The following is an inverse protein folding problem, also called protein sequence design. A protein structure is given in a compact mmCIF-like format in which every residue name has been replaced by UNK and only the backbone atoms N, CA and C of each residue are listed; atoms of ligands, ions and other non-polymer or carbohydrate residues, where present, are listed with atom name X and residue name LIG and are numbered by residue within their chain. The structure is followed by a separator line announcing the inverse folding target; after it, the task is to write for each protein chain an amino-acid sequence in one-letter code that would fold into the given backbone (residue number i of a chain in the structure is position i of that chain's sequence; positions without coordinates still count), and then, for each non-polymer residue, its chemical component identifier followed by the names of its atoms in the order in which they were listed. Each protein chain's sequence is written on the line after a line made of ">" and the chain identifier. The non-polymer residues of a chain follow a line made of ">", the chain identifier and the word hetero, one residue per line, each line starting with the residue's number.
data_IF_534719463870
#
_entry.id   IF_534719463870
#
_cell.length_a   1.000
_cell.length_b   1.000
_cell.length_c   1.000
_cell.angle_alpha   90.00
_cell.angle_beta   90.00
_cell.angle_gamma   90.00
#
_symmetry.space_group_name_H-M   'P 1'
#
loop_
_entity.id
_entity.type
_entity.pdbx_description
1 polymer ?
#
# COMPACT_ATOMS: atom_id res chain seq x y z
N UNK A 1 59.74 28.57 41.89
CA UNK A 1 59.11 28.70 40.52
C UNK A 1 59.80 27.85 39.44
N UNK A 2 59.72 26.83 38.82
CA UNK A 2 57.94 25.95 39.14
C UNK A 2 59.00 24.24 39.15
N UNK A 3 58.02 23.35 39.37
CA UNK A 3 57.83 22.10 38.36
C UNK A 3 56.45 21.91 37.95
N UNK A 4 56.79 21.59 36.77
CA UNK A 4 55.13 20.87 36.47
C UNK A 4 55.55 19.98 34.95
N UNK A 5 56.15 18.53 35.69
CA UNK A 5 56.30 17.81 34.43
C UNK A 5 54.77 17.15 34.87
N UNK A 6 53.70 16.99 34.00
CA UNK A 6 52.64 16.36 34.16
C UNK A 6 52.77 15.01 33.45
N UNK A 7 52.76 14.30 34.19
CA UNK A 7 52.52 12.61 34.39
C UNK A 7 51.16 11.91 34.38
N UNK A 8 50.97 11.38 32.94
CA UNK A 8 49.72 10.75 32.59
C UNK A 8 49.00 10.51 30.98
N UNK A 9 49.62 9.68 30.73
CA UNK A 9 49.34 8.61 29.77
C UNK A 9 47.94 8.00 30.17
N UNK A 10 46.60 8.30 30.27
CA UNK A 10 45.56 7.46 30.23
C UNK A 10 45.00 7.65 29.19
N UNK A 11 45.62 6.02 28.80
CA UNK A 11 44.96 5.55 28.33
C UNK A 11 43.32 4.99 28.13
N UNK A 12 42.44 6.11 27.65
CA UNK A 12 40.88 5.16 27.57
C UNK A 12 40.89 4.28 26.93
N UNK A 13 40.48 3.10 27.08
CA UNK A 13 40.66 1.93 25.63
C UNK A 13 38.88 2.34 24.84
N UNK A 14 39.15 2.33 24.03
CA UNK A 14 37.69 2.27 22.76
C UNK A 14 37.16 0.95 22.86
N UNK A 15 35.93 1.61 23.98
CA UNK A 15 35.34 0.26 23.85
C UNK A 15 34.24 0.06 22.40
N UNK A 16 35.09 -0.20 21.77
CA UNK A 16 34.00 -0.49 20.17
C UNK A 16 34.15 -1.78 19.88
N UNK A 17 32.70 -1.97 21.14
CA UNK A 17 32.32 -3.72 20.95
C UNK A 17 30.84 -3.76 20.40
N UNK A 18 30.93 -4.05 18.69
CA UNK A 18 29.84 -4.98 18.23
C UNK A 18 28.41 -4.65 18.37
N UNK A 19 27.97 -4.15 17.41
CA UNK A 19 26.78 -4.10 16.66
C UNK A 19 26.08 -5.77 17.00
N UNK A 20 25.30 -5.73 17.80
CA UNK A 20 24.11 -6.96 17.45
C UNK A 20 22.96 -6.19 17.25
N UNK A 21 23.25 -5.79 15.33
CA UNK A 21 21.99 -5.76 15.25
C UNK A 21 21.50 -6.77 14.66
N UNK A 22 20.50 -7.35 16.09
CA UNK A 22 19.57 -8.35 15.88
C UNK A 22 18.65 -8.10 14.06
N UNK A 23 19.39 -8.85 13.28
CA UNK A 23 18.82 -8.97 11.95
C UNK A 23 17.51 -9.52 12.28
N UNK A 24 16.66 -9.33 12.53
CA UNK A 24 15.10 -9.76 12.67
C UNK A 24 14.81 -10.73 11.37
N UNK A 25 14.84 -12.40 11.76
CA UNK A 25 14.68 -12.92 10.72
C UNK A 25 13.12 -12.85 10.58
N UNK A 26 12.62 -11.99 9.66
CA UNK A 26 11.63 -11.83 8.91
C UNK A 26 11.25 -13.23 8.21
N UNK A 27 10.38 -14.42 8.78
CA UNK A 27 10.20 -15.46 7.89
C UNK A 27 9.76 -15.03 6.61
N UNK A 28 9.96 -16.01 5.22
CA UNK A 28 9.21 -15.69 4.00
C UNK A 28 8.02 -15.38 4.13
N UNK A 29 7.50 -16.45 5.06
CA UNK A 29 5.92 -16.77 5.55
C UNK A 29 5.29 -15.55 5.94
N UNK A 30 5.64 -14.61 6.77
CA UNK A 30 4.97 -14.01 7.36
C UNK A 30 4.50 -12.66 6.73
N UNK A 31 5.58 -12.10 5.78
CA UNK A 31 5.27 -10.93 4.87
C UNK A 31 3.98 -11.49 3.76
N UNK A 32 3.98 -12.64 3.37
CA UNK A 32 2.96 -13.29 2.47
C UNK A 32 1.54 -12.99 3.26
N UNK A 33 1.88 -13.22 4.71
CA UNK A 33 0.13 -13.68 5.38
C UNK A 33 -0.20 -12.17 5.56
N UNK A 34 1.01 -10.85 5.70
CA UNK A 34 0.36 -9.61 6.00
C UNK A 34 -0.15 -9.01 4.91
N UNK A 35 0.51 -9.56 3.50
CA UNK A 35 -0.19 -8.88 1.77
C UNK A 35 -1.61 -9.37 1.81
N UNK A 36 -1.50 -11.07 2.44
CA UNK A 36 -3.22 -11.35 2.14
C UNK A 36 -4.06 -10.95 2.58
N UNK A 37 -3.29 -10.51 4.09
CA UNK A 37 -4.45 -10.11 5.20
C UNK A 37 -4.91 -8.29 4.67
N UNK A 38 -3.72 -7.57 4.26
CA UNK A 38 -3.80 -6.23 4.04
C UNK A 38 -5.12 -6.21 2.76
N UNK A 39 -4.94 -7.28 2.00
CA UNK A 39 -5.45 -6.92 0.40
C UNK A 39 -7.03 -7.27 0.86
N UNK A 40 -7.58 -8.32 1.54
CA UNK A 40 -8.69 -8.96 1.87
C UNK A 40 -9.47 -8.00 2.43
N UNK A 41 -8.77 -7.62 3.61
CA UNK A 41 -9.61 -6.14 4.14
C UNK A 41 -9.74 -5.43 3.28
N UNK A 42 -8.72 -4.44 2.50
CA UNK A 42 -8.82 -3.87 2.24
C UNK A 42 -9.99 -3.76 0.78
N UNK A 43 -9.75 -5.03 0.46
CA UNK A 43 -10.95 -5.19 -0.57
C UNK A 43 -12.55 -5.06 -0.11
N UNK A 44 -12.90 -5.79 1.31
CA UNK A 44 -14.20 -5.89 1.70
C UNK A 44 -14.23 -4.59 2.21
N UNK A 45 -13.41 -3.13 2.81
CA UNK A 45 -13.72 -2.41 3.01
C UNK A 45 -13.88 -1.40 1.52
N UNK A 46 -13.93 -1.53 0.73
CA UNK A 46 -14.04 -0.72 -0.25
C UNK A 46 -15.34 -1.29 -1.06
N UNK A 47 -15.49 -2.76 -0.95
CA UNK A 47 -17.19 -3.34 -1.31
C UNK A 47 -18.11 -2.86 -0.82
N UNK A 48 -17.93 -2.28 1.14
CA UNK A 48 -18.97 -1.78 1.71
C UNK A 48 -19.14 -0.29 0.77
N UNK A 49 -18.13 0.14 1.48
CA UNK A 49 -17.97 1.94 0.54
C UNK A 49 -18.97 1.89 -0.55
N UNK A 50 -18.39 0.53 -1.77
CA UNK A 50 -19.22 0.81 -2.76
C UNK A 50 -20.77 0.97 -2.70
N UNK A 51 -21.07 -0.45 -1.72
CA UNK A 51 -22.81 -0.68 -1.78
C UNK A 51 -23.11 0.26 -1.21
N UNK A 52 -22.45 0.66 -0.30
CA UNK A 52 -23.04 2.40 0.73
C UNK A 52 -23.30 3.54 -0.56
N UNK A 53 -22.40 3.96 -1.40
CA UNK A 53 -22.24 4.95 -2.01
C UNK A 53 -23.85 4.71 -3.36
N UNK A 54 -23.96 3.36 -3.93
CA UNK A 54 -24.96 2.83 -4.56
C UNK A 54 -26.25 3.30 -4.09
N UNK A 55 -26.56 2.68 -2.52
CA UNK A 55 -27.82 3.54 -1.80
C UNK A 55 -27.75 4.51 -1.63
N UNK A 56 -26.84 5.17 -1.24
CA UNK A 56 -26.95 6.88 -1.03
C UNK A 56 -27.67 7.62 -2.35
N UNK A 57 -26.57 7.04 -2.45
CA UNK A 57 -26.96 8.12 -4.84
C UNK A 57 -27.54 7.47 -5.47
N UNK A 58 -28.59 7.01 -5.86
CA UNK A 58 -29.02 5.91 -6.98
C UNK A 58 -28.50 6.39 -8.60
N UNK A 59 -28.06 7.49 -9.06
CA UNK A 59 -28.10 8.12 -10.54
C UNK A 59 -26.39 7.98 -10.78
N UNK A 60 -25.41 8.07 -9.61
CA UNK A 60 -24.22 8.07 -9.77
C UNK A 60 -23.93 6.56 -10.15
N UNK A 61 -23.36 6.09 -11.31
CA UNK A 61 -23.11 4.93 -11.46
C UNK A 61 -21.22 4.78 -12.31
N UNK A 62 -21.03 3.79 -12.91
CA UNK A 62 -19.34 3.97 -13.17
C UNK A 62 -18.40 4.43 -12.40
N UNK A 63 -17.16 5.17 -13.93
CA UNK A 63 -16.29 6.16 -13.16
C UNK A 63 -16.76 7.47 -12.14
N UNK A 64 -18.21 7.65 -12.05
CA UNK A 64 -18.24 8.87 -10.96
C UNK A 64 -18.69 8.05 -9.48
N UNK A 65 -19.22 6.48 -9.71
CA UNK A 65 -19.06 5.75 -8.39
C UNK A 65 -17.62 5.37 -7.81
N UNK A 66 -16.93 4.86 -8.39
CA UNK A 66 -15.74 4.76 -7.87
C UNK A 66 -15.25 5.81 -7.63
N UNK A 67 -14.96 7.38 -7.95
CA UNK A 67 -14.30 8.26 -7.49
C UNK A 67 -14.84 8.76 -5.91
N UNK A 68 -16.24 8.43 -6.17
CA UNK A 68 -16.78 8.63 -4.84
C UNK A 68 -16.24 7.78 -3.87
N UNK A 69 -15.89 6.15 -3.62
CA UNK A 69 -15.30 5.01 -3.24
C UNK A 69 -13.93 5.48 -2.91
N UNK A 70 -13.40 5.57 -4.33
CA UNK A 70 -12.19 6.12 -3.84
C UNK A 70 -12.02 7.46 -2.66
N UNK A 71 -12.82 8.84 -2.53
CA UNK A 71 -13.00 9.99 -2.06
C UNK A 71 -12.52 9.38 -0.47
N UNK A 72 -13.99 8.37 -0.36
CA UNK A 72 -14.16 7.97 0.90
C UNK A 72 -13.21 7.27 1.44
N UNK A 73 -12.72 6.40 0.69
CA UNK A 73 -11.52 5.31 1.37
C UNK A 73 -10.27 6.30 1.89
N UNK A 74 -9.71 7.28 0.59
CA UNK A 74 -8.67 7.43 0.73
C UNK A 74 -8.63 9.05 1.36
N UNK A 75 -9.51 9.20 1.77
CA UNK A 75 -9.82 10.86 2.18
C UNK A 75 -9.22 12.29 1.21
N UNK A 76 -8.94 11.71 0.17
CA UNK A 76 -8.50 12.35 -1.03
C UNK A 76 -9.54 13.06 -1.38
N UNK A 77 -9.17 14.49 -2.24
CA UNK A 77 -9.97 15.31 -2.49
C UNK A 77 -10.46 14.44 -3.99
N UNK A 78 -11.27 15.30 -4.80
CA UNK A 78 -12.47 15.00 -5.89
C UNK A 78 -10.66 14.46 -7.23
N UNK A 79 -10.09 15.49 -7.12
CA UNK A 79 -9.02 15.70 -8.54
C UNK A 79 -8.36 14.79 -8.19
N UNK A 80 -7.75 14.61 -7.08
CA UNK A 80 -6.61 13.19 -6.71
C UNK A 80 -7.48 11.81 -6.50
N UNK A 81 -8.70 11.63 -5.96
CA UNK A 81 -9.29 10.62 -6.62
C UNK A 81 -9.14 9.58 -8.66
N UNK A 82 -9.77 11.37 -9.30
CA UNK A 82 -9.82 11.33 -10.24
C UNK A 82 -8.49 11.14 -11.14
N UNK A 83 -7.28 11.14 -10.72
CA UNK A 83 -6.12 10.90 -10.94
C UNK A 83 -5.76 9.65 -10.76
N UNK A 84 -6.22 8.61 -9.68
CA UNK A 84 -6.17 7.59 -9.42
C UNK A 84 -7.07 6.68 -10.44
N UNK A 85 -8.01 7.00 -10.54
CA UNK A 85 -9.16 6.73 -11.90
C UNK A 85 -8.10 6.60 -12.96
N UNK A 86 -7.65 7.54 -13.94
CA UNK A 86 -6.82 7.71 -14.46
C UNK A 86 -5.66 7.02 -14.84
N UNK A 87 -4.75 6.70 -13.72
CA UNK A 87 -3.82 5.50 -13.68
C UNK A 87 -4.31 4.25 -13.69
N UNK A 88 -5.57 3.99 -13.03
CA UNK A 88 -5.96 3.01 -13.05
C UNK A 88 -6.40 2.36 -14.24
N UNK A 89 -7.00 3.32 -15.18
CA UNK A 89 -7.27 3.14 -16.81
C UNK A 89 -6.01 2.47 -17.73
N UNK A 90 -5.44 3.45 -17.27
CA UNK A 90 -4.03 3.28 -17.74
C UNK A 90 -3.45 2.34 -17.72
N UNK A 91 -3.27 1.42 -16.39
CA UNK A 91 -2.98 0.26 -16.30
C UNK A 91 -3.59 -0.77 -16.46
N UNK A 92 -5.32 -0.89 -16.52
CA UNK A 92 -5.19 -2.32 -16.93
C UNK A 92 -6.51 -2.16 -18.16
N UNK A 93 -7.00 -0.73 -18.67
CA UNK A 93 -7.34 -0.58 -19.81
C UNK A 93 -6.60 -0.32 -21.23
N UNK A 94 -5.71 0.18 -21.44
CA UNK A 94 -5.22 0.78 -22.55
C UNK A 94 -4.29 -0.48 -22.89
N UNK A 95 -4.01 -1.32 -22.48
CA UNK A 95 -3.34 -3.12 -23.08
C UNK A 95 -3.66 -4.22 -22.30
N UNK A 96 -4.12 -4.91 -22.90
CA UNK A 96 -3.93 -5.74 -24.00
C UNK A 96 -5.63 -5.87 -24.75
N UNK A 97 -6.61 -5.10 -24.41
CA UNK A 97 -7.77 -5.57 -24.64
C UNK A 97 -8.86 -4.11 -24.95
N UNK A 98 -8.46 -2.64 -24.92
CA UNK A 98 -9.27 -1.97 -24.55
C UNK A 98 -10.48 -1.90 -24.09
N UNK A 99 -10.00 -2.29 -22.41
CA UNK A 99 -11.93 -2.52 -22.38
C UNK A 99 -12.30 -0.99 -21.16
N UNK A 100 -13.28 -1.13 -20.65
CA UNK A 100 -13.88 -0.15 -19.79
C UNK A 100 -13.59 -0.63 -18.52
N UNK A 101 -12.81 0.60 -17.98
CA UNK A 101 -12.17 0.27 -16.13
C UNK A 101 -13.61 -0.40 -15.57
N UNK A 102 -13.24 -1.34 -14.71
CA UNK A 102 -14.17 -1.65 -13.62
C UNK A 102 -14.17 -1.51 -12.06
N UNK A 103 -14.78 -2.05 -11.20
CA UNK A 103 -14.73 -1.68 -9.90
C UNK A 103 -13.13 -2.39 -9.56
N UNK A 104 -13.39 -3.90 -10.19
CA UNK A 104 -12.17 -4.37 -9.27
C UNK A 104 -10.68 -3.80 -9.81
N UNK A 105 -10.63 -3.19 -10.85
CA UNK A 105 -9.29 -2.84 -11.63
C UNK A 105 -8.92 -1.28 -10.68
N UNK A 106 -9.76 -0.72 -10.04
CA UNK A 106 -9.67 0.38 -8.86
C UNK A 106 -9.50 -0.36 -8.19
N UNK A 107 -9.86 -1.10 -7.40
CA UNK A 107 -9.60 -1.54 -6.57
C UNK A 107 -8.28 -2.96 -6.17
N UNK A 108 -8.04 -3.18 -7.11
CA UNK A 108 -6.74 -3.61 -7.12
C UNK A 108 -5.44 -2.70 -7.57
N UNK A 109 -5.67 -1.64 -8.31
CA UNK A 109 -4.69 -0.25 -8.22
C UNK A 109 -4.43 0.24 -6.79
N UNK A 110 -5.45 0.77 -6.29
CA UNK A 110 -5.56 1.31 -4.83
C UNK A 110 -4.66 0.47 -3.70
N UNK A 111 -5.10 -0.78 -3.83
CA UNK A 111 -4.53 -1.81 -2.89
C UNK A 111 -3.00 -2.01 -3.02
N UNK A 112 -2.72 -2.18 -4.36
CA UNK A 112 -0.96 -2.00 -5.20
C UNK A 112 -0.01 -0.73 -4.77
N UNK A 113 -1.07 0.33 -5.27
CA UNK A 113 -0.29 1.83 -4.93
C UNK A 113 0.00 1.54 -3.47
N UNK A 114 -1.33 2.23 -2.28
CA UNK A 114 -1.83 1.60 -0.74
C UNK A 114 0.39 1.14 -0.27
N UNK A 115 -0.29 -0.28 -1.20
CA UNK A 115 0.84 -1.30 -0.04
C UNK A 115 2.16 -0.93 -0.63
N UNK A 116 2.92 -0.40 -1.85
CA UNK A 116 3.96 -0.21 -1.70
C UNK A 116 4.26 0.97 -1.11
N UNK A 117 3.12 2.23 -1.37
CA UNK A 117 3.72 3.26 -0.70
C UNK A 117 3.96 3.68 1.04
N UNK A 118 3.90 2.38 1.65
CA UNK A 118 3.98 1.74 2.91
C UNK A 118 4.66 1.16 2.95
N UNK A 119 5.86 0.20 1.96
CA UNK A 119 7.12 -0.18 2.03
C UNK A 119 7.73 -0.02 0.82
N UNK A 120 8.20 1.04 0.92
CA UNK A 120 9.23 2.03 0.11
C UNK A 120 10.14 0.99 -0.09
N UNK A 121 11.03 -0.17 0.70
CA UNK A 121 11.81 -0.69 0.31
C UNK A 121 12.06 -2.19 -0.13
N UNK A 122 10.57 -2.51 -0.25
CA UNK A 122 10.37 -3.11 -0.76
C UNK A 122 10.21 -3.71 -2.44
N UNK A 123 10.66 -4.78 -3.25
CA UNK A 123 11.07 -4.56 -4.68
C UNK A 123 9.23 -5.44 -5.14
N UNK A 124 8.39 -5.14 -4.39
CA UNK A 124 7.25 -4.67 -4.53
C UNK A 124 6.26 -6.21 -3.74
N UNK A 125 5.31 -6.77 -4.10
CA UNK A 125 4.29 -8.09 -3.31
C UNK A 125 5.20 -9.34 -3.82
N UNK A 126 5.23 -9.96 -2.52
CA UNK A 126 5.24 -11.58 -3.21
C UNK A 126 4.22 -12.41 -3.33
N UNK A 127 3.16 -11.94 -2.67
CA UNK A 127 1.70 -12.20 -3.44
C UNK A 127 0.98 -11.43 -4.69
N UNK A 128 -0.04 -12.88 -5.11
CA UNK A 128 -0.96 -12.43 -6.42
C UNK A 128 -1.80 -11.79 -5.59
N UNK A 129 -1.92 -10.61 -5.45
CA UNK A 129 -2.86 -9.38 -4.74
C UNK A 129 -4.12 -9.30 -5.50
N UNK A 130 -4.28 -9.36 -6.69
CA UNK A 130 -5.33 -10.00 -7.92
C UNK A 130 -5.88 -10.65 -7.79
N UNK A 131 -5.68 -12.42 -6.88
CA UNK A 131 -6.66 -13.61 -6.98
C UNK A 131 -7.17 -13.33 -5.88
N UNK A 132 -6.81 -12.56 -4.91
CA UNK A 132 -7.74 -12.03 -3.50
C UNK A 132 -8.86 -10.90 -4.02
N UNK A 133 -8.39 -9.88 -4.51
CA UNK A 133 -8.88 -8.90 -4.44
C UNK A 133 -10.29 -10.10 -5.71
N UNK A 134 -10.11 -10.77 -6.16
CA UNK A 134 -10.65 -11.46 -7.25
C UNK A 134 -11.61 -12.33 -6.48
N UNK A 135 -11.51 -12.48 -5.22
CA UNK A 135 -12.54 -13.46 -4.34
C UNK A 135 -13.39 -12.36 -3.58
N UNK A 136 -13.14 -11.57 -3.72
CA UNK A 136 -14.37 -10.38 -2.73
C UNK A 136 -14.42 -9.73 -3.87
N UNK A 137 -14.04 -8.78 -4.76
CA UNK A 137 -14.92 -8.05 -5.58
C UNK A 137 -15.67 -9.26 -7.00
N UNK A 138 -17.14 -8.94 -7.04
CA UNK A 138 -17.52 -9.46 -7.91
C UNK A 138 -16.79 -8.95 -9.66
N UNK A 139 -17.07 -9.79 -10.97
CA UNK A 139 -16.36 -9.37 -12.37
C UNK A 139 -16.79 -8.25 -12.71
N UNK A 140 -17.99 -7.38 -12.41
CA UNK A 140 -19.21 -7.10 -13.09
C UNK A 140 -19.42 -5.84 -12.34
N UNK A 141 -19.06 -5.61 -11.37
CA UNK A 141 -18.97 -4.47 -10.89
C UNK A 141 -17.95 -3.35 -11.39
#
# INVERSE_FOLDING_TARGET
>A
MAPTNGDGPSQLPHSTGTQGAAKKRRFPGAKMVAEKWFAWRASHEMLDSYNRARVEQPPVSGKALYERVVVQRSGLDAKAARGILLRAEESFCDWPAGRELRFRDVVLYVIIDEYLRSHVGDLGTQTNMGKIVGRVIPKDL
#
